data_IF_013384150542
#
_entry.id   IF_013384150542
#
_cell.length_a   1.000
_cell.length_b   1.000
_cell.length_c   1.000
_cell.angle_alpha   90.00
_cell.angle_beta   90.00
_cell.angle_gamma   90.00
#
_symmetry.space_group_name_H-M   'P 1'
#
loop_
_entity.id
_entity.type
_entity.pdbx_description
1 polymer ?
#
# COMPACT_ATOMS: atom_id res chain seq x y z
N UNK A 1 8.51 21.75 -16.53
CA UNK A 1 7.35 20.63 -17.07
C UNK A 1 7.76 20.06 -16.30
N UNK A 2 6.48 19.95 -16.24
CA UNK A 2 6.18 18.37 -15.19
C UNK A 2 6.74 17.45 -15.94
N UNK A 3 7.97 16.73 -15.38
CA UNK A 3 7.72 15.63 -15.63
C UNK A 3 6.94 14.46 -15.41
N UNK A 4 6.44 13.40 -16.71
CA UNK A 4 5.64 12.39 -16.71
C UNK A 4 5.86 11.36 -15.62
N UNK A 5 6.12 11.50 -14.47
CA UNK A 5 7.27 10.38 -13.44
C UNK A 5 5.73 9.72 -13.05
N UNK A 6 6.09 8.08 -13.93
CA UNK A 6 5.42 7.30 -13.48
C UNK A 6 5.75 7.16 -11.81
N UNK A 7 4.31 7.39 -11.54
CA UNK A 7 4.50 7.17 -9.87
C UNK A 7 4.15 6.05 -8.95
N UNK A 8 4.65 4.92 -9.64
CA UNK A 8 4.64 3.75 -8.93
C UNK A 8 5.41 2.96 -9.54
N UNK A 9 6.02 2.24 -9.12
CA UNK A 9 6.84 0.89 -9.28
C UNK A 9 6.74 0.34 -10.54
N UNK A 10 5.67 -0.58 -9.58
CA UNK A 10 4.53 -1.71 -10.57
C UNK A 10 3.50 -1.20 -10.70
N UNK A 11 2.84 -1.22 -12.03
CA UNK A 11 1.16 -0.93 -12.02
C UNK A 11 0.97 -1.77 -13.23
N UNK A 12 -0.33 -2.16 -13.38
CA UNK A 12 -0.98 -3.61 -14.48
C UNK A 12 -2.52 -3.02 -13.91
N UNK A 13 -3.38 -3.46 -15.26
CA UNK A 13 -4.53 -4.44 -14.42
C UNK A 13 -4.49 -5.19 -13.89
N UNK A 14 -5.86 -5.32 -12.77
CA UNK A 14 -5.98 -7.09 -11.95
C UNK A 14 -5.28 -8.26 -12.72
N UNK A 15 -6.22 -8.46 -14.61
CA UNK A 15 -6.16 -9.19 -14.65
C UNK A 15 -4.69 -9.90 -15.21
N UNK A 16 -3.57 -8.57 -15.64
CA UNK A 16 -2.72 -9.26 -16.30
C UNK A 16 -1.78 -9.38 -14.96
N UNK A 17 -1.57 -8.50 -14.06
CA UNK A 17 -1.28 -8.63 -12.66
C UNK A 17 -1.22 -10.16 -11.91
N UNK A 18 -2.69 -10.82 -11.99
CA UNK A 18 -2.99 -12.13 -11.44
C UNK A 18 -2.27 -13.23 -12.88
N UNK A 19 -2.24 -13.08 -13.69
CA UNK A 19 -1.54 -14.15 -14.77
C UNK A 19 -0.29 -13.94 -14.92
N UNK A 20 0.59 -12.46 -14.35
CA UNK A 20 1.72 -12.52 -14.06
C UNK A 20 3.22 -13.19 -13.12
N UNK A 21 3.90 -14.21 -13.30
CA UNK A 21 4.95 -14.65 -12.09
C UNK A 21 4.79 -14.21 -11.29
N UNK A 22 4.85 -14.05 -9.89
CA UNK A 22 4.98 -13.84 -8.35
C UNK A 22 6.97 -12.75 -9.34
N UNK A 23 7.81 -13.61 -9.20
CA UNK A 23 8.93 -13.26 -9.63
C UNK A 23 8.77 -12.17 -10.72
N UNK A 24 8.18 -12.45 -12.22
CA UNK A 24 8.51 -11.31 -12.75
C UNK A 24 7.94 -10.14 -12.10
N UNK A 25 6.24 -10.35 -11.44
CA UNK A 25 6.09 -8.79 -10.67
C UNK A 25 7.48 -7.85 -9.79
N UNK A 26 8.09 -9.01 -8.91
CA UNK A 26 8.96 -8.72 -8.02
C UNK A 26 9.94 -7.99 -8.95
N UNK A 27 11.02 -8.63 -10.05
CA UNK A 27 11.66 -7.97 -10.91
C UNK A 27 11.49 -6.78 -11.57
N UNK A 28 10.09 -7.03 -12.01
CA UNK A 28 9.36 -5.00 -12.38
C UNK A 28 9.37 -4.25 -11.67
N UNK A 29 9.25 -4.52 -10.37
CA UNK A 29 9.06 -3.95 -9.14
C UNK A 29 11.07 -3.16 -8.62
N UNK A 30 11.71 -4.45 -9.27
CA UNK A 30 13.34 -3.72 -8.58
C UNK A 30 13.87 -2.99 -9.59
N UNK A 31 13.57 -3.05 -10.73
CA UNK A 31 14.20 -2.56 -12.13
C UNK A 31 13.65 -1.21 -12.30
N UNK A 32 13.01 -0.73 -11.72
CA UNK A 32 12.36 0.51 -11.35
C UNK A 32 12.30 1.65 -10.28
N UNK A 33 13.47 0.86 -8.94
CA UNK A 33 13.39 1.36 -7.90
C UNK A 33 14.71 2.27 -7.90
N UNK A 34 14.78 3.55 -7.91
CA UNK A 34 15.27 4.36 -7.66
C UNK A 34 16.95 4.49 -6.58
N UNK A 35 16.27 3.28 -6.02
CA UNK A 35 17.44 3.19 -5.16
C UNK A 35 17.41 1.49 -4.63
N UNK A 36 18.59 1.56 -3.97
CA UNK A 36 19.22 0.25 -3.69
C UNK A 36 17.73 -0.75 -3.24
N UNK A 37 17.89 -1.73 -3.62
CA UNK A 37 16.60 -3.08 -3.24
C UNK A 37 17.05 -4.01 -2.62
N UNK A 38 16.55 -3.81 -1.06
CA UNK A 38 17.40 -4.61 0.17
C UNK A 38 16.31 -6.21 -0.41
N UNK A 39 17.17 -7.42 0.50
CA UNK A 39 16.88 -8.45 -0.16
C UNK A 39 15.31 -8.93 0.42
N UNK A 40 15.03 -8.14 1.85
CA UNK A 40 14.03 -7.85 2.75
C UNK A 40 12.93 -7.56 2.18
N UNK A 41 13.03 -6.11 1.15
CA UNK A 41 12.22 -5.61 0.45
C UNK A 41 11.87 -6.93 -0.57
N UNK A 42 12.65 -7.23 -1.32
CA UNK A 42 11.73 -8.25 -2.13
C UNK A 42 11.38 -9.31 -2.27
N UNK A 43 11.94 -9.66 -0.39
CA UNK A 43 10.86 -10.82 -0.12
C UNK A 43 9.58 -10.51 0.57
N UNK A 44 9.62 -9.28 1.13
CA UNK A 44 8.34 -8.81 1.45
C UNK A 44 7.35 -8.54 0.06
N UNK A 45 7.50 -7.80 -0.87
CA UNK A 45 6.81 -7.46 -2.15
C UNK A 45 6.38 -9.16 -2.58
N UNK A 46 7.69 -10.15 -3.09
CA UNK A 46 6.85 -11.37 -3.18
C UNK A 46 5.51 -12.01 -2.52
N UNK A 47 5.83 -11.79 -0.96
CA UNK A 47 4.95 -12.11 -0.49
C UNK A 47 3.39 -11.55 -0.19
N UNK A 48 3.60 -10.17 -0.76
CA UNK A 48 2.35 -8.81 -0.55
C UNK A 48 1.71 -9.74 -2.49
N UNK A 49 2.68 -9.79 -3.50
CA UNK A 49 2.15 -10.52 -4.74
C UNK A 49 1.59 -11.78 -4.47
N UNK A 50 1.49 -12.70 -3.82
CA UNK A 50 1.47 -14.42 -3.32
C UNK A 50 0.22 -14.18 -2.93
N UNK A 51 -0.06 -13.15 -1.98
CA UNK A 51 -1.41 -13.02 -1.28
C UNK A 51 -2.50 -11.97 -2.11
N UNK A 52 -1.85 -11.07 -2.76
CA UNK A 52 -2.72 -10.80 -3.58
C UNK A 52 -3.56 -11.20 -4.98
N UNK A 53 -2.61 -11.80 -5.34
CA UNK A 53 -2.87 -12.51 -6.69
C UNK A 53 -4.67 -13.53 -6.44
N UNK A 54 -4.63 -14.34 -5.68
CA UNK A 54 -6.05 -15.22 -5.57
C UNK A 54 -6.68 -13.94 -4.87
N UNK A 55 -6.50 -13.06 -3.50
CA UNK A 55 -7.55 -12.30 -3.31
C UNK A 55 -8.22 -11.63 -4.15
N UNK A 56 -7.79 -11.01 -5.34
CA UNK A 56 -7.94 -9.99 -6.61
C UNK A 56 -8.62 -10.95 -7.67
N UNK A 57 -8.31 -12.40 -7.21
CA UNK A 57 -8.97 -12.77 -8.62
C UNK A 57 -10.31 -13.04 -9.16
N UNK A 58 -10.77 -12.63 -10.78
CA UNK A 58 -11.86 -12.28 -10.76
C UNK A 58 -12.16 -10.85 -10.46
N UNK A 59 -11.70 -9.98 -10.10
CA UNK A 59 -11.93 -8.38 -9.76
C UNK A 59 -11.08 -7.97 -11.10
N UNK A 60 -12.17 -6.29 -11.64
CA UNK A 60 -11.96 -5.29 -12.22
C UNK A 60 -10.87 -4.41 -11.61
N UNK A 61 -10.12 -3.80 -12.42
CA UNK A 61 -9.64 -2.66 -11.76
C UNK A 61 -8.16 -2.54 -12.09
N UNK A 62 -7.18 -1.80 -11.60
CA UNK A 62 -6.20 -1.47 -11.75
C UNK A 62 -5.11 -1.41 -10.19
N UNK A 63 -3.86 -2.32 -10.21
CA UNK A 63 -3.04 -2.32 -9.08
C UNK A 63 -1.83 -1.24 -9.42
N UNK A 64 -1.09 -0.58 -8.44
CA UNK A 64 -0.40 -0.13 -8.70
C UNK A 64 1.05 -0.16 -7.05
N UNK A 65 1.78 -0.81 -6.94
CA UNK A 65 3.05 -0.93 -6.51
C UNK A 65 3.39 0.27 -5.93
N UNK A 66 3.64 0.43 -4.91
CA UNK A 66 5.31 1.11 -4.52
C UNK A 66 4.93 2.84 -4.99
N UNK A 67 3.63 3.15 -4.82
CA UNK A 67 2.96 4.64 -5.44
C UNK A 67 3.22 6.09 -4.30
N UNK A 68 3.96 6.84 -4.92
CA UNK A 68 4.40 8.09 -4.16
C UNK A 68 3.22 8.72 -4.29
N UNK A 69 2.94 8.86 -2.67
CA UNK A 69 2.37 9.89 -2.14
C UNK A 69 3.04 11.50 -2.23
N UNK A 70 2.72 12.33 -3.22
CA UNK A 70 3.11 13.90 -3.21
C UNK A 70 3.06 14.53 -1.79
N UNK A 71 2.17 14.55 -1.34
CA UNK A 71 1.92 15.69 -0.12
C UNK A 71 2.21 14.73 0.97
N UNK A 72 3.11 13.73 1.37
CA UNK A 72 3.29 13.04 2.76
C UNK A 72 4.54 12.84 2.10
N UNK A 73 5.25 12.56 1.16
CA UNK A 73 6.71 12.31 0.90
C UNK A 73 7.17 10.74 1.58
N UNK A 74 6.12 10.01 1.56
CA UNK A 74 6.13 8.26 1.70
C UNK A 74 5.14 7.98 0.32
N UNK A 75 6.06 6.80 0.30
CA UNK A 75 4.72 5.79 -0.86
C UNK A 75 4.41 4.40 -0.09
N UNK A 76 3.06 4.43 -1.06
CA UNK A 76 2.08 3.72 -0.37
C UNK A 76 2.89 1.94 -0.99
N UNK A 77 2.37 1.19 -0.38
CA UNK A 77 3.11 -0.38 -0.40
C UNK A 77 2.51 -0.68 -1.79
N UNK A 78 0.60 -1.07 -1.91
CA UNK A 78 -0.07 -0.84 -2.60
C UNK A 78 -1.47 -0.20 -2.86
N UNK A 79 -1.70 0.34 -4.30
CA UNK A 79 -3.05 1.22 -4.10
C UNK A 79 -3.41 0.32 -5.39
N UNK A 80 -5.03 -0.31 -4.98
CA UNK A 80 -5.82 -0.72 -5.97
C UNK A 80 -7.24 0.51 -6.64
N UNK A 81 -7.52 0.55 -7.75
CA UNK A 81 -8.84 1.14 -7.99
C UNK A 81 -9.20 0.43 -8.69
N UNK A 82 -10.78 0.57 -8.21
CA UNK A 82 -11.93 -0.80 -8.39
C UNK A 82 -13.14 -0.60 -8.53
N UNK A 83 -14.31 -0.11 -9.09
CA UNK A 83 -15.29 0.08 -8.51
C UNK A 83 -15.35 1.81 -8.50
N UNK A 84 -14.81 2.42 -8.95
CA UNK A 84 -14.60 3.56 -8.64
C UNK A 84 -13.96 3.99 -7.10
N UNK A 85 -13.64 3.18 -6.80
CA UNK A 85 -13.12 3.30 -5.01
C UNK A 85 -11.44 3.39 -5.29
N UNK A 86 -10.93 4.12 -4.47
CA UNK A 86 -9.18 3.89 -4.43
C UNK A 86 -8.82 2.83 -2.70
N UNK A 87 -8.07 2.70 -3.14
CA UNK A 87 -7.98 1.46 -2.23
C UNK A 87 -6.41 1.86 -1.74
N UNK A 88 -6.03 1.96 -0.29
CA UNK A 88 -4.46 2.00 -0.11
C UNK A 88 -4.56 1.01 0.79
N UNK A 89 -3.52 -0.25 0.07
CA UNK A 89 -2.90 -0.91 1.28
C UNK A 89 -1.31 -1.11 2.19
N UNK A 90 -1.18 -1.01 3.26
CA UNK A 90 -0.24 -1.05 3.45
C UNK A 90 0.44 -2.24 4.20
N UNK A 91 1.12 -2.81 4.04
CA UNK A 91 1.88 -4.38 4.43
C UNK A 91 2.84 -4.19 5.77
N UNK A 92 2.59 -4.62 6.65
CA UNK A 92 3.96 -4.76 7.76
C UNK A 92 4.65 -5.88 7.59
N UNK A 93 6.15 -5.69 7.31
CA UNK A 93 7.22 -7.11 7.16
C UNK A 93 7.40 -7.06 8.80
N UNK A 94 6.90 -8.00 9.53
CA UNK A 94 7.95 -8.67 10.95
C UNK A 94 6.40 -9.62 11.26
N UNK A 95 7.36 -10.23 12.43
CA UNK A 95 6.42 -11.32 13.33
C UNK A 95 5.43 -10.93 13.86
N UNK A 96 4.14 -11.05 13.94
CA UNK A 96 3.11 -10.90 14.36
C UNK A 96 2.84 -10.61 15.78
N UNK A 97 3.59 -10.22 16.64
CA UNK A 97 3.21 -10.54 17.61
C UNK A 97 2.69 -9.38 18.44
N UNK A 98 1.19 -9.92 17.87
CA UNK A 98 0.02 -9.58 18.65
C UNK A 98 0.15 -9.56 20.40
N UNK A 99 0.64 -8.47 21.42
CA UNK A 99 0.18 -8.53 22.36
C UNK A 99 -1.20 -8.99 22.75
N UNK A 100 -1.78 -9.87 23.39
CA UNK A 100 -3.13 -10.01 24.27
C UNK A 100 -3.44 -8.43 24.87
N UNK A 101 -4.32 -7.73 24.26
CA UNK A 101 -4.71 -6.89 25.23
C UNK A 101 -4.91 -5.37 24.30
N UNK A 102 -4.54 -4.99 23.12
CA UNK A 102 -4.49 -3.74 22.29
C UNK A 102 -5.79 -3.85 21.82
N UNK A 103 -6.84 -2.47 22.63
CA UNK A 103 -8.28 -2.74 22.14
C UNK A 103 -8.58 -1.96 20.41
N UNK A 104 -8.73 -2.45 19.18
CA UNK A 104 -8.79 -2.23 18.26
C UNK A 104 -9.84 -0.74 18.18
N UNK A 105 -8.90 0.63 18.36
CA UNK A 105 -9.76 1.64 18.25
C UNK A 105 -10.06 1.78 16.95
N UNK A 106 -11.10 2.15 15.64
CA UNK A 106 -11.42 2.89 14.94
C UNK A 106 -12.09 3.46 15.41
N UNK A 107 -11.54 4.95 14.96
CA UNK A 107 -11.80 6.37 15.33
C UNK A 107 -11.31 7.24 16.15
N UNK A 108 -10.51 8.00 16.19
CA UNK A 108 -10.43 9.23 16.99
C UNK A 108 -11.57 9.85 17.02
N UNK A 109 -12.52 9.58 17.57
CA UNK A 109 -12.99 10.57 18.01
C UNK A 109 -14.03 10.30 19.45
N UNK A 110 -13.51 11.31 20.20
CA UNK A 110 -14.83 11.74 21.65
C UNK A 110 -14.17 13.21 22.09
N UNK A 111 -15.09 14.02 21.98
CA UNK A 111 -15.07 15.14 22.41
C UNK A 111 -15.24 15.54 23.51
N UNK A 112 -13.60 15.72 24.62
CA UNK A 112 -13.86 16.47 25.78
C UNK A 112 -14.44 17.97 26.05
N UNK A 113 -15.64 17.83 26.10
CA UNK A 113 -16.48 18.80 26.86
C UNK A 113 -15.76 19.53 27.67
N UNK A 114 -15.01 20.46 28.29
CA UNK A 114 -15.45 21.20 29.26
C UNK A 114 -15.50 22.27 28.99
N UNK A 115 -16.27 23.56 29.87
CA UNK A 115 -16.93 24.23 30.15
C UNK A 115 -15.99 24.79 31.25
N UNK A 116 -14.62 25.99 30.95
CA UNK A 116 -14.21 26.58 32.02
C UNK A 116 -13.83 28.05 31.71
N UNK A 117 -13.96 29.04 32.67
CA UNK A 117 -14.56 30.53 32.30
C UNK A 117 -12.98 31.37 32.00
N UNK A 118 -13.24 32.40 31.97
CA UNK A 118 -12.23 33.71 31.57
C UNK A 118 -11.37 33.67 30.05
N UNK A 119 -11.36 34.89 29.63
CA UNK A 119 -12.04 36.03 29.61
C UNK A 119 -11.25 37.46 28.53
N UNK A 120 -12.63 37.80 27.63
CA UNK A 120 -11.89 38.88 26.75
C UNK A 120 -11.64 38.38 25.60
#
# INVERSE_FOLDING_TARGET
MASLIKRAWYQDSIAAFGRMGAEDVVNKLSGRSSFDVTLEQKQAWGRTVELLQPALAGMQGRIYFEFEIPRMGSRADVVLFMQGRLLVLEFKAGPQVFPRGQPRTAGGADAGRDRGAAGW
#
